data_IF_044100746053
#
_entry.id   IF_044100746053
#
_cell.length_a   1.000
_cell.length_b   1.000
_cell.length_c   1.000
_cell.angle_alpha   90.00
_cell.angle_beta   90.00
_cell.angle_gamma   90.00
#
_symmetry.space_group_name_H-M   'P 1'
#
loop_
_entity.id
_entity.type
_entity.pdbx_description
1 polymer ?
#
# COMPACT_ATOMS: atom_id res chain seq x y z
N UNK A 1 -15.23 -1.71 0.60
CA UNK A 1 -15.28 -0.21 -0.40
C UNK A 1 -15.93 -1.08 -1.44
N UNK A 2 -16.65 0.11 -1.88
CA UNK A 2 -17.08 -0.01 -3.64
C UNK A 2 -16.13 0.93 -4.74
N UNK A 3 -15.55 0.48 -5.62
CA UNK A 3 -15.03 1.63 -6.51
C UNK A 3 -15.75 2.16 -7.31
N UNK A 4 -15.46 3.37 -8.05
CA UNK A 4 -16.54 3.46 -9.27
C UNK A 4 -16.03 3.12 -10.55
N UNK A 5 -17.19 2.69 -11.19
CA UNK A 5 -16.34 2.14 -12.61
C UNK A 5 -15.63 3.21 -13.41
N UNK A 6 -16.37 4.38 -13.66
CA UNK A 6 -16.08 5.48 -14.00
C UNK A 6 -14.40 6.04 -13.61
N UNK A 7 -13.94 5.61 -12.30
CA UNK A 7 -12.72 5.95 -11.93
C UNK A 7 -11.70 4.83 -12.31
N UNK A 8 -11.98 3.97 -13.41
CA UNK A 8 -10.97 2.91 -13.74
C UNK A 8 -10.32 3.93 -14.78
N UNK A 9 -8.88 3.58 -14.91
CA UNK A 9 -8.01 3.69 -15.80
C UNK A 9 -8.32 3.90 -17.36
N UNK A 10 -8.65 4.66 -18.30
CA UNK A 10 -8.98 3.92 -19.88
C UNK A 10 -10.52 3.69 -20.10
N UNK A 11 -11.45 3.94 -19.18
CA UNK A 11 -12.74 3.38 -19.32
C UNK A 11 -13.59 4.87 -19.60
N UNK A 12 -14.93 4.84 -20.47
CA UNK A 12 -14.95 6.47 -20.76
C UNK A 12 -16.29 6.15 -19.84
N UNK A 13 -16.25 7.45 -19.36
CA UNK A 13 -17.52 7.94 -18.17
C UNK A 13 -18.97 7.72 -18.78
N UNK A 14 -19.20 7.87 -20.26
CA UNK A 14 -20.56 7.89 -21.00
C UNK A 14 -20.90 6.41 -20.99
N UNK A 15 -19.68 5.49 -21.27
CA UNK A 15 -19.57 4.11 -21.70
C UNK A 15 -20.03 3.34 -20.36
N UNK A 16 -19.41 3.67 -19.02
CA UNK A 16 -19.32 3.22 -17.53
C UNK A 16 -21.45 3.62 -17.07
N UNK A 17 -21.61 4.84 -17.17
CA UNK A 17 -23.05 5.17 -17.46
C UNK A 17 -24.17 4.12 -18.48
N UNK A 18 -23.96 3.79 -19.57
CA UNK A 18 -24.57 3.05 -20.28
C UNK A 18 -24.40 1.36 -19.95
N UNK A 19 -23.27 1.33 -19.43
CA UNK A 19 -23.24 -0.47 -18.60
C UNK A 19 -24.17 -0.14 -17.40
N UNK A 20 -24.30 0.71 -16.69
CA UNK A 20 -25.08 0.95 -15.45
C UNK A 20 -26.88 0.89 -15.49
N UNK A 21 -26.78 1.60 -16.78
CA UNK A 21 -28.06 1.78 -17.07
C UNK A 21 -28.90 0.16 -17.69
N UNK A 22 -27.86 -0.28 -18.91
CA UNK A 22 -28.04 -1.69 -19.05
C UNK A 22 -28.76 -2.61 -17.69
N UNK A 23 -27.66 -2.71 -16.91
CA UNK A 23 -27.79 -3.37 -15.53
C UNK A 23 -28.93 -3.18 -14.71
N UNK A 24 -29.69 -1.64 -14.74
CA UNK A 24 -30.58 -1.31 -13.88
C UNK A 24 -31.70 -2.03 -14.60
N UNK A 25 -31.70 -2.19 -16.01
CA UNK A 25 -33.10 -2.25 -16.73
C UNK A 25 -33.26 -3.78 -16.80
N UNK A 26 -32.12 -4.59 -17.21
CA UNK A 26 -32.26 -5.87 -17.25
C UNK A 26 -31.74 -6.76 -16.17
N UNK A 27 -31.39 -5.65 -14.75
CA UNK A 27 -30.65 -6.81 -13.87
C UNK A 27 -29.39 -7.10 -13.43
N UNK A 28 -29.19 -7.89 -12.43
CA UNK A 28 -27.50 -8.16 -12.50
C UNK A 28 -27.18 -9.23 -13.93
N UNK A 29 -26.02 -8.86 -13.81
CA UNK A 29 -25.34 -10.15 -15.02
C UNK A 29 -25.14 -11.25 -14.27
N UNK A 30 -25.92 -12.32 -14.87
CA UNK A 30 -25.81 -13.46 -14.57
C UNK A 30 -24.52 -14.57 -14.79
N UNK A 31 -23.96 -14.09 -15.84
CA UNK A 31 -22.60 -15.06 -16.30
C UNK A 31 -21.81 -14.05 -17.70
N UNK A 32 -20.84 -14.00 -17.91
CA UNK A 32 -19.58 -14.24 -19.10
C UNK A 32 -20.45 -13.95 -20.23
N UNK A 33 -21.27 -14.76 -20.51
CA UNK A 33 -22.01 -14.97 -22.07
C UNK A 33 -23.05 -14.09 -21.64
N UNK A 34 -23.76 -13.85 -20.78
CA UNK A 34 -25.12 -12.97 -20.26
C UNK A 34 -24.46 -11.13 -20.56
N UNK A 35 -23.34 -11.16 -19.92
CA UNK A 35 -22.90 -9.60 -19.82
C UNK A 35 -22.15 -9.63 -21.88
N UNK A 36 -21.68 -10.73 -22.60
CA UNK A 36 -21.44 -9.78 -23.81
C UNK A 36 -22.77 -9.93 -24.72
N UNK A 37 -23.57 -10.56 -24.17
CA UNK A 37 -25.08 -10.62 -24.90
C UNK A 37 -25.34 -9.13 -24.55
N UNK A 38 -25.68 -8.64 -23.68
CA UNK A 38 -26.42 -7.12 -23.38
C UNK A 38 -25.79 -6.17 -23.46
N UNK A 39 -24.13 -5.79 -23.97
CA UNK A 39 -23.12 -5.18 -24.04
C UNK A 39 -23.30 -4.90 -26.21
N UNK A 40 -23.58 -3.70 -25.60
CA UNK A 40 -23.27 -2.51 -27.26
C UNK A 40 -22.17 -2.31 -27.17
N UNK A 41 -21.31 -2.52 -28.40
CA UNK A 41 -20.46 -1.93 -29.29
C UNK A 41 -19.33 -0.95 -28.39
N UNK A 42 -20.25 0.03 -28.55
CA UNK A 42 -19.83 1.64 -27.71
C UNK A 42 -19.52 1.82 -26.01
N UNK A 43 -19.87 0.42 -25.43
CA UNK A 43 -20.18 0.46 -23.72
C UNK A 43 -18.66 -0.25 -23.64
N UNK A 44 -18.04 -1.41 -24.95
CA UNK A 44 -17.01 -2.09 -24.69
C UNK A 44 -15.85 -2.11 -25.75
N UNK A 45 -14.97 -1.58 -25.74
CA UNK A 45 -13.95 -2.16 -26.32
C UNK A 45 -13.01 -2.89 -25.82
N UNK A 46 -11.96 -3.37 -26.56
CA UNK A 46 -11.13 -4.05 -25.76
C UNK A 46 -9.94 -3.41 -24.97
N UNK A 47 -9.48 -1.99 -24.88
CA UNK A 47 -8.97 -1.14 -24.06
C UNK A 47 -9.65 -1.15 -22.72
N UNK A 48 -10.94 -0.68 -22.98
CA UNK A 48 -12.04 -1.16 -21.75
C UNK A 48 -11.85 -2.62 -21.04
N UNK A 49 -12.44 -3.39 -21.97
CA UNK A 49 -12.74 -4.56 -21.22
C UNK A 49 -11.59 -5.24 -20.47
N UNK A 50 -10.60 -5.12 -21.07
CA UNK A 50 -9.05 -4.99 -20.13
C UNK A 50 -8.86 -4.30 -19.07
N UNK A 51 -9.19 -2.99 -19.28
CA UNK A 51 -9.42 -2.00 -17.89
C UNK A 51 -10.06 -2.89 -16.79
N UNK A 52 -11.30 -2.98 -17.27
CA UNK A 52 -12.50 -3.94 -16.30
C UNK A 52 -12.32 -5.29 -15.59
N UNK A 53 -11.65 -6.09 -16.28
CA UNK A 53 -10.50 -7.39 -16.41
C UNK A 53 -10.04 -6.86 -15.19
N UNK A 54 -8.37 -6.12 -15.14
CA UNK A 54 -7.39 -5.90 -14.24
C UNK A 54 -8.04 -5.01 -12.91
N UNK A 55 -9.18 -4.49 -13.08
CA UNK A 55 -9.44 -3.92 -12.47
C UNK A 55 -10.25 -5.07 -11.46
N UNK A 56 -10.79 -6.26 -11.84
CA UNK A 56 -11.65 -7.04 -10.93
C UNK A 56 -12.85 -7.06 -10.62
N UNK A 57 -13.75 -6.20 -12.19
CA UNK A 57 -14.82 -5.71 -12.22
C UNK A 57 -15.79 -7.06 -12.17
N UNK A 58 -15.22 -7.69 -12.85
CA UNK A 58 -16.06 -9.29 -13.21
C UNK A 58 -15.40 -10.53 -12.47
N UNK A 59 -14.75 -10.38 -11.38
CA UNK A 59 -14.24 -11.24 -10.37
C UNK A 59 -15.13 -12.28 -9.73
N UNK A 60 -16.68 -11.85 -9.74
CA UNK A 60 -17.83 -12.33 -9.71
C UNK A 60 -18.56 -13.34 -11.36
N UNK A 61 -18.36 -12.82 -11.98
CA UNK A 61 -18.33 -13.94 -12.95
C UNK A 61 -17.66 -14.64 -13.50
N UNK A 62 -16.56 -14.74 -13.50
CA UNK A 62 -15.03 -15.02 -14.15
C UNK A 62 -13.94 -14.97 -12.89
N UNK A 63 -13.38 -15.85 -11.87
CA UNK A 63 -12.69 -15.54 -10.66
C UNK A 63 -11.02 -15.39 -11.42
N UNK A 64 -10.95 -15.60 -12.81
CA UNK A 64 -9.34 -16.02 -12.89
C UNK A 64 -9.18 -14.92 -14.27
N UNK A 65 -8.81 -13.55 -13.98
CA UNK A 65 -8.60 -12.49 -14.76
C UNK A 65 -7.59 -12.92 -16.01
N UNK A 66 -6.84 -13.33 -15.50
CA UNK A 66 -5.65 -13.98 -16.47
C UNK A 66 -6.35 -14.33 -17.85
N UNK A 67 -6.82 -15.52 -17.66
CA UNK A 67 -7.82 -16.00 -18.20
C UNK A 67 -8.61 -15.44 -19.20
N UNK A 68 -9.24 -14.47 -18.95
CA UNK A 68 -9.97 -13.33 -19.35
C UNK A 68 -9.14 -12.60 -20.19
N UNK A 69 -7.98 -11.88 -19.75
CA UNK A 69 -7.36 -11.08 -20.62
C UNK A 69 -6.32 -12.03 -21.76
N UNK A 70 -6.08 -13.58 -21.58
CA UNK A 70 -5.46 -13.89 -22.58
C UNK A 70 -6.60 -14.57 -23.88
N UNK A 71 -7.37 -14.39 -23.18
CA UNK A 71 -9.02 -14.66 -24.00
C UNK A 71 -9.93 -13.65 -24.82
N UNK A 72 -9.02 -12.26 -24.77
CA UNK A 72 -9.59 -11.46 -24.91
C UNK A 72 -10.38 -11.14 -26.31
N UNK A 73 -9.42 -11.68 -27.35
CA UNK A 73 -9.94 -11.67 -29.02
C UNK A 73 -10.92 -12.46 -29.37
N UNK A 74 -10.97 -13.67 -28.22
CA UNK A 74 -12.02 -14.77 -28.44
C UNK A 74 -13.64 -13.88 -27.76
N UNK A 75 -13.47 -13.69 -26.64
CA UNK A 75 -14.55 -12.95 -25.63
C UNK A 75 -14.93 -11.63 -26.88
N UNK A 76 -14.02 -11.19 -27.58
CA UNK A 76 -14.34 -9.57 -28.38
C UNK A 76 -15.32 -10.40 -29.65
N UNK A 77 -14.45 -11.71 -30.53
CA UNK A 77 -15.02 -12.06 -31.31
C UNK A 77 -16.59 -12.95 -31.17
N UNK A 78 -16.77 -13.76 -29.92
CA UNK A 78 -18.10 -13.95 -29.48
C UNK A 78 -19.31 -12.86 -29.44
N UNK A 79 -18.66 -11.78 -28.86
CA UNK A 79 -19.68 -10.88 -28.18
C UNK A 79 -20.42 -10.32 -29.60
N UNK A 80 -19.02 -9.94 -30.67
CA UNK A 80 -19.67 -9.63 -31.88
C UNK A 80 -20.36 -10.18 -32.81
N UNK A 81 -20.31 -11.77 -32.81
CA UNK A 81 -21.03 -12.65 -33.74
C UNK A 81 -22.22 -12.57 -32.45
N UNK A 82 -22.42 -12.74 -31.31
CA UNK A 82 -24.07 -13.12 -31.01
C UNK A 82 -24.94 -11.24 -31.27
N UNK A 83 -23.86 -9.96 -31.51
CA UNK A 83 -24.91 -8.98 -31.71
C UNK A 83 -25.27 -9.32 -33.26
N UNK A 84 -24.27 -9.80 -34.29
CA UNK A 84 -24.95 -10.04 -35.85
C UNK A 84 -25.99 -10.62 -35.68
N UNK A 85 -26.16 -11.79 -34.62
CA UNK A 85 -27.22 -12.94 -34.98
C UNK A 85 -28.74 -11.76 -34.27
N UNK A 86 -28.62 -11.04 -33.34
CA UNK A 86 -29.46 -10.67 -33.07
C UNK A 86 -29.88 -9.93 -33.96
N UNK A 87 -29.29 -8.68 -34.54
CA UNK A 87 -29.31 -7.71 -35.44
C UNK A 87 -30.13 -8.83 -36.56
N UNK A 88 -29.59 -9.90 -37.06
CA UNK A 88 -30.53 -10.71 -38.44
C UNK A 88 -31.69 -10.95 -37.84
N UNK A 89 -31.77 -11.52 -36.33
CA UNK A 89 -33.07 -12.08 -36.08
C UNK A 89 -34.29 -11.25 -36.04
N UNK A 90 -34.02 -9.99 -36.21
CA UNK A 90 -34.68 -9.12 -36.38
C UNK A 90 -35.18 -8.89 -37.70
N UNK A 91 -34.47 -9.60 -38.97
CA UNK A 91 -34.62 -9.84 -40.24
C UNK A 91 -35.84 -11.12 -40.30
N UNK A 92 -35.43 -11.98 -39.42
CA UNK A 92 -36.17 -13.77 -39.86
C UNK A 92 -37.29 -13.31 -39.34
N UNK A 93 -38.52 -12.33 -39.66
CA UNK A 93 -39.77 -12.91 -39.22
C UNK A 93 -40.80 -13.36 -39.59
N UNK A 94 -40.41 -14.80 -40.91
CA UNK A 94 -40.93 -15.65 -41.18
C UNK A 94 -39.67 -17.00 -41.14
N UNK A 95 -38.76 -16.90 -40.22
CA UNK A 95 -37.81 -18.39 -40.60
C UNK A 95 -37.65 -18.90 -39.26
N UNK A 96 -38.47 -19.70 -38.67
CA UNK A 96 -37.88 -20.87 -37.82
C UNK A 96 -37.29 -20.69 -36.50
N UNK A 97 -38.37 -20.78 -35.29
CA UNK A 97 -37.63 -20.96 -34.09
C UNK A 97 -36.45 -22.36 -33.73
N UNK A 98 -35.35 -21.95 -34.19
CA UNK A 98 -34.50 -22.79 -33.69
C UNK A 98 -33.71 -21.81 -32.18
N UNK A 99 -34.26 -22.49 -31.18
CA UNK A 99 -33.05 -22.49 -29.84
C UNK A 99 -31.91 -23.09 -30.28
N UNK A 100 -30.98 -22.28 -30.78
CA UNK A 100 -29.71 -22.68 -30.90
C UNK A 100 -29.08 -22.00 -29.66
N UNK A 101 -29.08 -22.94 -28.32
CA UNK A 101 -28.17 -22.93 -27.59
C UNK A 101 -26.96 -22.65 -28.27
N UNK A 102 -26.30 -21.69 -27.70
CA UNK A 102 -24.98 -21.34 -28.14
C UNK A 102 -23.81 -22.34 -27.27
N UNK A 103 -23.21 -23.28 -28.07
CA UNK A 103 -22.26 -23.66 -27.08
C UNK A 103 -21.48 -23.06 -26.22
N UNK A 104 -21.95 -22.86 -24.92
CA UNK A 104 -21.01 -22.05 -24.25
C UNK A 104 -19.80 -21.14 -24.45
N UNK A 105 -19.09 -20.22 -24.26
CA UNK A 105 -17.88 -19.90 -24.16
C UNK A 105 -16.57 -20.99 -23.56
N UNK A 106 -16.15 -21.61 -24.82
CA UNK A 106 -15.04 -22.12 -24.17
C UNK A 106 -13.72 -21.49 -23.97
N UNK A 107 -13.34 -20.65 -23.00
CA UNK A 107 -12.10 -20.58 -22.66
C UNK A 107 -10.99 -21.06 -22.59
N UNK A 108 -9.28 -20.82 -23.19
CA UNK A 108 -8.45 -21.44 -23.03
C UNK A 108 -7.63 -21.42 -21.75
N UNK A 109 -7.69 -22.07 -20.80
CA UNK A 109 -7.11 -22.21 -19.25
C UNK A 109 -6.15 -21.78 -19.33
N UNK A 110 -5.86 -21.37 -18.26
CA UNK A 110 -4.73 -20.45 -17.61
C UNK A 110 -4.69 -20.78 -16.85
N UNK A 111 -3.23 -20.61 -15.76
CA UNK A 111 -3.29 -20.31 -14.28
C UNK A 111 -3.50 -18.69 -14.33
N UNK A 112 -3.91 -18.50 -13.15
CA UNK A 112 -4.50 -17.57 -12.60
C UNK A 112 -2.92 -16.40 -12.46
N UNK A 113 -2.77 -14.97 -12.14
CA UNK A 113 -1.56 -14.31 -11.43
C UNK A 113 -1.40 -14.36 -10.28
N UNK A 114 -0.14 -14.36 -10.05
CA UNK A 114 0.44 -14.53 -8.82
C UNK A 114 0.42 -13.14 -8.26
N UNK A 115 -0.26 -13.31 -6.42
CA UNK A 115 -0.60 -12.14 -6.24
C UNK A 115 -0.02 -11.05 -6.46
N UNK A 116 1.69 -10.82 -6.32
CA UNK A 116 2.03 -9.50 -6.63
C UNK A 116 1.69 -8.66 -8.06
N UNK A 117 1.75 -9.78 -8.79
CA UNK A 117 1.47 -9.60 -10.85
C UNK A 117 -0.03 -9.34 -10.82
N UNK A 118 -0.89 -9.71 -9.57
CA UNK A 118 -2.31 -9.76 -10.15
C UNK A 118 -2.47 -8.12 -8.98
N UNK A 119 -1.98 -7.63 -8.11
CA UNK A 119 -2.00 -6.41 -7.66
C UNK A 119 -1.31 -5.46 -8.50
N UNK A 120 -0.24 -5.22 -9.38
CA UNK A 120 0.06 -4.67 -10.32
C UNK A 120 -0.52 -4.81 -11.34
N UNK A 121 -1.06 -5.46 -11.65
CA UNK A 121 -2.40 -5.46 -12.84
C UNK A 121 -3.50 -4.24 -12.34
N UNK A 122 -4.40 -4.90 -11.22
CA UNK A 122 -5.10 -3.95 -10.36
C UNK A 122 -4.42 -2.12 -10.41
N UNK A 123 -3.42 -2.11 -9.89
CA UNK A 123 -2.64 -1.10 -9.39
C UNK A 123 -2.60 -0.16 -11.20
N UNK A 124 -2.08 -0.88 -12.07
CA UNK A 124 -2.27 -0.52 -13.77
C UNK A 124 -3.42 0.20 -14.09
N UNK A 125 -4.80 -0.43 -13.63
CA UNK A 125 -6.04 -0.23 -13.99
C UNK A 125 -6.70 0.99 -13.22
N UNK A 126 -6.31 0.89 -11.95
CA UNK A 126 -6.64 1.56 -11.00
C UNK A 126 -6.28 3.20 -10.69
N UNK A 127 -4.74 2.68 -10.61
CA UNK A 127 -3.78 3.61 -10.05
C UNK A 127 -3.69 3.62 -8.90
N UNK A 128 -4.02 2.74 -8.16
CA UNK A 128 -4.19 2.70 -6.42
C UNK A 128 -3.97 0.64 -6.45
N UNK A 129 -3.96 0.29 -5.17
CA UNK A 129 -3.65 -0.15 -4.29
C UNK A 129 -5.35 -0.83 -3.89
N UNK A 130 -6.48 -1.37 -4.26
CA UNK A 130 -7.53 -1.38 -3.52
C UNK A 130 -7.72 -2.87 -2.86
N UNK A 131 -7.11 -3.97 -3.09
CA UNK A 131 -7.40 -5.23 -2.55
C UNK A 131 -6.01 -5.43 -1.76
N UNK A 132 -4.97 -4.68 -1.72
CA UNK A 132 -3.91 -5.09 -0.85
C UNK A 132 -2.40 -3.90 -1.24
N UNK A 133 -2.08 -3.37 -0.14
CA UNK A 133 -0.89 -2.63 -0.40
C UNK A 133 0.65 -3.19 -0.14
N UNK A 134 1.75 -3.33 -1.00
CA UNK A 134 2.82 -3.44 -0.55
C UNK A 134 3.45 -3.32 0.66
N UNK A 135 2.79 -2.29 1.51
CA UNK A 135 3.32 -2.23 2.73
C UNK A 135 2.68 -2.55 3.66
N UNK A 136 1.61 -3.98 3.35
CA UNK A 136 1.18 -4.39 4.41
C UNK A 136 2.09 -5.59 4.96
N UNK A 137 2.59 -6.36 4.35
CA UNK A 137 3.93 -6.58 5.37
C UNK A 137 4.40 -6.15 5.78
N UNK A 138 4.49 -5.03 6.08
CA UNK A 138 5.25 -3.89 6.63
C UNK A 138 4.82 -3.52 7.97
N UNK A 139 3.29 -3.90 8.29
CA UNK A 139 2.41 -2.97 9.05
C UNK A 139 2.74 -2.82 11.07
N UNK A 140 3.39 -4.04 11.14
CA UNK A 140 4.36 -4.13 12.47
C UNK A 140 5.38 -3.36 12.44
N UNK A 141 6.31 -3.04 11.84
CA UNK A 141 7.63 -2.40 11.39
C UNK A 141 7.20 -0.99 11.27
N UNK A 142 6.36 -0.58 10.25
CA UNK A 142 5.51 1.09 10.30
C UNK A 142 5.93 1.78 11.25
N UNK A 143 4.86 1.13 12.45
CA UNK A 143 4.53 1.51 13.61
C UNK A 143 5.90 2.17 14.55
N UNK A 144 7.05 1.26 14.36
CA UNK A 144 8.30 1.03 14.84
C UNK A 144 9.01 2.51 14.64
N UNK A 145 9.08 2.91 12.98
CA UNK A 145 9.44 3.70 12.80
C UNK A 145 8.82 5.10 12.43
N UNK A 146 7.59 5.21 13.16
CA UNK A 146 6.88 6.35 13.13
C UNK A 146 6.39 6.74 11.79
N UNK A 147 5.85 5.78 11.26
CA UNK A 147 5.74 6.00 9.75
C UNK A 147 4.65 6.77 10.21
N UNK A 148 3.56 7.88 9.58
CA UNK A 148 2.24 8.47 9.55
C UNK A 148 2.13 8.18 8.22
N UNK A 149 0.86 7.13 8.12
CA UNK A 149 -0.07 7.68 6.79
C UNK A 149 -0.57 8.66 6.34
N UNK A 150 -0.82 8.51 4.77
CA UNK A 150 -0.85 9.89 4.34
C UNK A 150 -2.79 10.52 4.62
N UNK A 151 -3.43 9.19 4.99
CA UNK A 151 -5.04 9.60 5.52
C UNK A 151 -4.72 10.66 7.30
N UNK A 152 -3.84 9.82 7.90
CA UNK A 152 -3.37 10.35 9.49
C UNK A 152 -3.12 12.24 9.24
N UNK A 153 -2.12 11.86 8.31
CA UNK A 153 -1.45 13.20 7.63
C UNK A 153 -2.27 14.09 7.79
N UNK A 154 -3.73 13.90 6.56
CA UNK A 154 -4.39 15.04 6.70
C UNK A 154 -5.51 15.25 7.36
N UNK A 155 -5.74 14.47 8.51
CA UNK A 155 -6.27 14.83 9.37
C UNK A 155 -6.01 15.64 10.17
N UNK A 156 -4.71 15.36 10.66
CA UNK A 156 -3.55 15.97 11.53
C UNK A 156 -3.24 17.65 10.92
N UNK A 157 -3.65 17.87 9.15
CA UNK A 157 -3.26 18.98 8.55
C UNK A 157 -4.93 19.76 9.00
N UNK A 158 -6.15 19.40 8.74
CA UNK A 158 -7.37 19.95 9.28
C UNK A 158 -7.06 20.30 10.73
N UNK A 159 -6.82 19.23 11.15
CA UNK A 159 -6.74 19.56 13.08
C UNK A 159 -5.93 20.49 13.42
N UNK A 160 -4.87 21.16 12.32
CA UNK A 160 -3.37 22.31 13.03
C UNK A 160 -2.86 21.44 13.64
N UNK A 161 -2.18 20.54 13.74
CA UNK A 161 -1.70 19.40 14.78
C UNK A 161 -0.30 19.09 13.74
N UNK A 162 -0.11 18.91 12.71
CA UNK A 162 0.65 18.45 11.72
C UNK A 162 1.84 18.98 12.24
N UNK A 163 2.98 18.24 12.49
CA UNK A 163 4.39 18.32 12.67
C UNK A 163 5.07 18.56 11.67
N UNK A 164 5.88 19.80 11.34
CA UNK A 164 7.05 20.00 10.53
C UNK A 164 7.69 19.24 10.06
N UNK A 165 8.33 17.77 10.41
CA UNK A 165 8.72 16.50 10.66
C UNK A 165 7.93 15.47 10.35
N UNK A 166 7.65 14.75 8.98
CA UNK A 166 6.85 13.44 9.13
C UNK A 166 8.05 12.52 8.56
N UNK A 167 7.62 11.30 8.86
CA UNK A 167 7.95 9.76 7.93
C UNK A 167 6.96 9.55 7.27
N UNK A 168 7.23 9.24 5.78
CA UNK A 168 6.12 8.66 5.29
C UNK A 168 6.45 7.06 4.96
N UNK A 169 6.00 6.26 4.96
CA UNK A 169 6.58 5.31 3.36
C UNK A 169 5.44 5.04 2.55
N UNK A 170 6.06 4.81 1.13
CA UNK A 170 5.29 4.56 0.48
C UNK A 170 6.56 4.14 -0.92
N UNK A 171 5.44 3.37 -2.06
CA UNK A 171 5.50 3.10 -3.44
C UNK A 171 5.73 3.83 -4.60
N UNK A 172 6.65 4.21 -5.42
CA UNK A 172 6.92 4.81 -6.05
C UNK A 172 5.25 4.81 -7.25
N UNK A 173 4.71 5.74 -7.63
CA UNK A 173 4.09 5.62 -8.71
C UNK A 173 4.32 6.27 -10.15
N UNK A 174 4.62 7.34 -9.99
CA UNK A 174 5.08 8.39 -11.30
C UNK A 174 6.34 9.32 -11.00
N UNK A 175 7.22 9.58 -11.76
CA UNK A 175 8.25 10.85 -11.08
C UNK A 175 8.18 11.73 -12.49
N UNK A 176 7.89 12.93 -11.82
CA UNK A 176 7.83 14.25 -13.05
C UNK A 176 9.51 15.28 -12.66
N UNK A 177 10.25 14.84 -13.69
CA UNK A 177 11.36 16.03 -13.41
C UNK A 177 11.08 16.85 -14.29
N UNK A 178 11.26 18.02 -13.80
CA UNK A 178 11.56 19.47 -14.17
C UNK A 178 12.53 20.33 -13.46
N UNK A 179 12.88 21.50 -14.61
CA UNK A 179 14.15 22.49 -14.26
C UNK A 179 13.57 23.40 -13.99
N UNK A 180 14.17 23.97 -13.01
CA UNK A 180 13.31 25.70 -12.53
C UNK A 180 14.09 26.75 -13.14
N UNK A 181 13.36 27.80 -13.13
CA UNK A 181 14.07 28.94 -13.67
C UNK A 181 15.51 29.52 -13.19
N UNK A 182 15.74 28.79 -12.44
CA UNK A 182 17.43 29.26 -11.87
C UNK A 182 18.38 27.94 -12.65
N UNK A 183 17.65 26.79 -12.92
CA UNK A 183 18.52 25.68 -13.97
C UNK A 183 18.73 24.68 -13.10
N UNK A 184 18.19 24.77 -11.70
CA UNK A 184 18.26 23.48 -10.34
C UNK A 184 17.24 22.82 -11.41
N UNK A 185 17.45 21.51 -11.24
CA UNK A 185 16.60 20.07 -11.42
C UNK A 185 15.82 20.07 -10.00
N UNK A 186 14.20 19.61 -9.90
CA UNK A 186 13.43 19.32 -8.97
C UNK A 186 12.70 18.29 -9.30
N UNK A 187 12.15 17.66 -8.93
CA UNK A 187 11.04 16.54 -9.52
C UNK A 187 10.03 16.59 -8.20
N UNK A 188 8.38 16.25 -8.36
CA UNK A 188 7.74 15.69 -8.26
C UNK A 188 7.20 14.19 -8.43
N UNK A 189 7.04 13.53 -7.31
CA UNK A 189 6.97 12.05 -7.38
C UNK A 189 5.94 11.34 -6.30
N UNK A 190 5.22 11.19 -7.18
CA UNK A 190 3.87 10.66 -6.76
C UNK A 190 3.82 8.86 -5.91
N UNK A 191 3.42 9.03 -4.94
CA UNK A 191 3.66 7.77 -4.19
C UNK A 191 2.38 7.04 -3.67
N UNK A 192 2.24 6.21 -3.14
CA UNK A 192 1.08 5.29 -2.50
C UNK A 192 1.26 4.94 -1.19
N UNK A 193 0.68 4.87 -0.65
CA UNK A 193 0.55 4.34 0.63
C UNK A 193 -0.63 3.44 0.93
N UNK A 194 -0.96 2.60 2.40
CA UNK A 194 -1.93 1.78 3.14
C UNK A 194 -3.59 2.34 2.22
N UNK A 195 -3.88 3.62 2.31
CA UNK A 195 -4.33 4.94 2.65
C UNK A 195 -4.81 5.19 1.50
N UNK A 196 -4.12 6.20 0.75
CA UNK A 196 -4.26 6.73 -0.83
C UNK A 196 -2.58 6.88 -0.92
N UNK A 197 -3.06 7.93 -1.91
CA UNK A 197 -1.75 8.44 -2.92
C UNK A 197 -1.54 9.55 -2.59
N UNK A 198 0.14 10.41 -2.53
CA UNK A 198 0.33 11.37 -1.73
C UNK A 198 1.38 11.94 -2.80
N UNK A 199 2.00 13.29 -2.93
CA UNK A 199 3.10 13.95 -3.91
C UNK A 199 4.02 14.51 -2.79
N UNK A 200 5.27 13.95 -2.88
CA UNK A 200 6.31 14.81 -2.23
C UNK A 200 7.36 15.03 -3.49
N UNK A 201 7.60 16.78 -3.00
CA UNK A 201 8.63 17.23 -3.71
C UNK A 201 10.37 16.70 -3.68
N UNK A 202 10.69 16.66 -4.13
CA UNK A 202 12.27 16.54 -4.54
C UNK A 202 13.22 17.61 -4.88
N UNK A 203 14.11 18.30 -4.18
CA UNK A 203 14.89 19.15 -4.84
C UNK A 203 16.11 18.19 -5.16
N UNK A 204 17.13 19.21 -5.98
CA UNK A 204 18.76 18.56 -6.66
C UNK A 204 19.05 17.56 -5.57
N UNK A 205 19.37 17.73 -4.59
CA UNK A 205 20.80 17.17 -3.73
C UNK A 205 19.78 15.81 -3.53
N UNK A 206 18.80 15.76 -3.07
CA UNK A 206 17.34 14.82 -2.31
C UNK A 206 17.42 13.95 -3.89
N UNK A 207 17.21 14.72 -4.87
CA UNK A 207 17.14 13.94 -6.75
C UNK A 207 18.06 12.99 -6.65
N UNK A 208 19.01 13.88 -6.64
CA UNK A 208 20.38 13.27 -6.84
C UNK A 208 20.70 11.96 -6.30
N UNK A 209 20.56 11.60 -5.39
CA UNK A 209 20.46 10.38 -4.39
C UNK A 209 19.45 9.66 -4.06
N UNK A 210 18.56 9.78 -4.96
CA UNK A 210 17.25 8.97 -4.87
C UNK A 210 16.84 8.53 -5.75
N UNK A 211 17.53 9.07 -7.06
CA UNK A 211 17.23 8.59 -8.57
C UNK A 211 17.48 7.05 -8.58
N UNK A 212 18.27 6.25 -8.09
CA UNK A 212 18.59 5.07 -8.11
C UNK A 212 17.57 4.31 -7.12
N UNK A 213 17.18 4.70 -6.18
CA UNK A 213 15.84 4.41 -5.30
C UNK A 213 14.20 4.67 -6.03
N UNK A 214 14.30 5.33 -6.84
CA UNK A 214 13.26 5.74 -7.26
C UNK A 214 12.91 4.94 -8.68
N UNK A 215 14.00 4.14 -8.80
CA UNK A 215 13.68 3.28 -10.18
C UNK A 215 13.64 1.79 -9.44
N UNK A 216 13.77 2.02 -8.34
CA UNK A 216 13.22 0.43 -7.92
C UNK A 216 11.53 0.42 -7.65
N UNK A 217 11.06 -0.99 -7.41
CA UNK A 217 9.54 -1.41 -7.58
C UNK A 217 9.32 -1.30 -5.81
N UNK A 218 10.55 -0.59 -5.14
CA UNK A 218 10.79 -1.42 -3.70
C UNK A 218 9.72 -0.40 -2.89
N UNK A 219 9.70 -0.64 -1.32
CA UNK A 219 9.07 0.35 -0.34
C UNK A 219 9.92 1.91 -0.21
N UNK A 220 9.59 2.70 -0.25
CA UNK A 220 10.85 3.85 0.06
C UNK A 220 10.17 4.18 1.29
N UNK A 221 10.95 5.18 2.76
CA UNK A 221 11.25 5.36 3.44
C UNK A 221 11.43 6.84 3.06
N UNK A 222 10.63 7.72 3.36
CA UNK A 222 10.36 9.24 3.39
C UNK A 222 10.41 10.20 3.98
N UNK A 223 11.32 10.73 5.16
CA UNK A 223 11.47 11.85 5.73
C UNK A 223 11.26 13.16 5.08
N UNK A 224 10.09 13.56 5.27
CA UNK A 224 9.79 15.17 4.48
C UNK A 224 9.65 16.13 5.61
N UNK A 225 9.89 17.37 5.15
CA UNK A 225 9.40 18.86 5.98
C UNK A 225 7.78 19.02 5.22
N UNK A 226 6.69 19.55 6.12
CA UNK A 226 5.50 19.80 6.13
C UNK A 226 5.60 21.13 5.58
N UNK A 227 5.58 21.69 4.31
CA UNK A 227 5.33 23.00 4.60
C UNK A 227 3.52 23.24 4.05
N UNK A 228 2.89 23.88 4.92
CA UNK A 228 1.37 24.59 4.89
C UNK A 228 1.76 26.40 4.01
N UNK A 229 1.41 25.99 2.70
CA UNK A 229 1.38 27.30 2.04
C UNK A 229 -0.20 27.86 1.24
N UNK A 230 -0.18 29.47 0.82
CA UNK A 230 -1.75 29.27 0.78
C UNK A 230 -2.46 28.28 -0.77
N UNK A 231 -1.59 27.81 -1.53
CA UNK A 231 -2.04 26.81 -2.26
C UNK A 231 -2.30 25.24 -1.94
N UNK A 232 -2.14 25.07 -1.14
CA UNK A 232 -1.93 24.02 -0.12
C UNK A 232 -0.67 23.20 0.88
N UNK A 233 -0.81 22.26 1.34
CA UNK A 233 0.14 21.35 2.32
C UNK A 233 1.45 20.87 0.79
N UNK A 234 2.39 20.89 1.28
CA UNK A 234 3.54 20.48 0.45
C UNK A 234 4.56 19.61 1.04
N UNK A 235 4.53 18.68 1.01
CA UNK A 235 5.99 17.59 1.36
C UNK A 235 7.15 17.98 0.68
N UNK A 236 8.35 18.24 1.27
CA UNK A 236 9.77 18.53 0.94
C UNK A 236 10.11 17.44 1.24
N UNK A 237 10.74 16.27 0.76
CA UNK A 237 11.81 15.78 1.03
C UNK A 237 12.67 16.24 1.61
N UNK A 238 13.35 15.14 3.05
CA UNK A 238 14.88 15.84 3.15
C UNK A 238 15.46 14.54 3.01
N UNK A 239 14.97 13.74 3.06
CA UNK A 239 15.88 12.10 3.24
C UNK A 239 14.72 11.37 2.43
N UNK A 240 15.29 10.08 1.49
CA UNK A 240 14.82 8.70 0.91
C UNK A 240 15.91 7.72 1.17
N UNK A 241 15.27 6.74 1.35
CA UNK A 241 15.72 5.09 1.68
C UNK A 241 15.20 4.27 2.00
N UNK A 242 15.48 3.11 0.71
CA UNK A 242 14.68 1.62 1.35
C UNK A 242 14.01 1.22 2.70
N UNK A 243 12.64 0.86 2.64
CA UNK A 243 11.94 0.64 3.90
C UNK A 243 13.09 -0.39 4.48
N UNK A 244 12.99 -1.48 3.86
CA UNK A 244 13.91 -2.56 4.29
C UNK A 244 15.25 -2.09 5.09
N UNK A 245 16.13 -0.98 4.57
CA UNK A 245 17.38 -0.88 5.51
C UNK A 245 16.97 0.10 6.26
N UNK A 246 16.12 1.01 6.01
CA UNK A 246 15.52 1.47 7.68
C UNK A 246 15.07 0.86 8.70
N UNK A 247 13.89 -0.52 8.43
CA UNK A 247 13.68 -1.43 9.47
C UNK A 247 15.46 -2.20 9.77
N UNK A 248 15.85 -2.73 9.14
CA UNK A 248 17.29 -3.29 9.47
C UNK A 248 18.33 -2.32 10.10
N UNK A 249 18.49 -0.88 10.20
CA UNK A 249 19.23 -0.42 10.48
C UNK A 249 18.19 0.11 11.74
N UNK A 250 16.77 0.07 12.15
CA UNK A 250 15.97 0.16 13.43
C UNK A 250 16.78 -0.87 14.53
N UNK A 251 17.35 -0.04 15.77
CA UNK A 251 17.86 -0.84 16.76
C UNK A 251 16.89 -0.18 17.87
N UNK A 252 16.06 -1.45 18.37
CA UNK A 252 14.45 -0.62 19.03
C UNK A 252 15.21 -0.43 20.43
N UNK A 253 15.02 0.44 20.58
CA UNK A 253 15.51 1.51 22.18
C UNK A 253 14.80 -0.30 22.99
N UNK A 254 15.87 0.04 24.03
CA UNK A 254 15.09 -1.15 25.16
C UNK A 254 14.77 0.24 26.49
N UNK A 255 13.56 -0.02 26.95
CA UNK A 255 12.91 0.69 28.03
C UNK A 255 12.52 -0.02 29.26
N UNK A 256 13.25 0.66 30.75
CA UNK A 256 13.37 -0.16 31.42
C UNK A 256 12.42 0.11 32.84
N UNK A 257 11.24 -0.40 33.57
CA UNK A 257 10.74 -0.06 34.23
C UNK A 257 11.42 -0.72 35.79
N UNK A 258 11.82 0.59 36.34
CA UNK A 258 12.91 0.43 37.91
C UNK A 258 11.95 0.84 38.85
N UNK A 259 11.77 -0.41 39.81
CA UNK A 259 11.33 0.47 41.35
C UNK A 259 11.82 1.34 42.21
N UNK A 260 13.00 0.68 42.70
CA UNK A 260 13.97 1.68 43.32
C UNK A 260 15.56 2.24 42.05
N UNK A 261 16.07 3.05 42.95
CA UNK A 261 17.36 3.61 42.31
C UNK A 261 18.60 2.80 41.97
N UNK A 262 18.18 1.50 43.33
CA UNK A 262 19.61 0.45 43.87
C UNK A 262 20.10 -0.40 42.72
N UNK A 263 19.18 -1.03 41.77
CA UNK A 263 19.52 -1.57 40.57
C UNK A 263 20.35 -0.84 39.50
N UNK A 264 20.14 0.66 39.32
CA UNK A 264 20.78 1.21 38.44
C UNK A 264 21.96 1.21 37.93
N UNK A 265 22.76 0.95 39.40
CA UNK A 265 24.67 1.02 39.68
C UNK A 265 24.98 -0.12 38.80
N UNK A 266 24.07 -1.21 39.17
CA UNK A 266 24.42 -2.68 38.36
C UNK A 266 24.42 -3.07 37.54
N UNK A 267 23.34 -2.13 36.75
CA UNK A 267 22.50 -1.75 35.13
C UNK A 267 23.53 -1.60 34.50
N UNK A 268 24.03 -0.28 35.11
CA UNK A 268 25.61 0.50 34.49
C UNK A 268 26.15 -0.30 34.27
N UNK A 269 26.71 -0.97 34.80
CA UNK A 269 28.12 -1.82 34.96
C UNK A 269 28.21 -2.94 34.05
N UNK A 270 26.90 -3.39 34.27
CA UNK A 270 26.54 -4.64 33.12
C UNK A 270 26.83 -4.16 32.02
N UNK A 271 26.08 -3.20 31.34
CA UNK A 271 26.12 -2.13 29.88
C UNK A 271 26.98 -1.62 29.80
N UNK A 272 27.86 -1.42 30.89
CA UNK A 272 29.30 -1.35 30.19
C UNK A 272 30.04 -2.23 29.91
N UNK A 273 30.06 -3.61 30.68
CA UNK A 273 30.57 -5.41 29.92
C UNK A 273 30.40 -5.58 29.07
N UNK A 274 28.81 -4.96 28.28
CA UNK A 274 28.78 -6.01 27.13
C UNK A 274 29.28 -5.45 25.89
N UNK A 275 29.42 -4.12 26.32
CA UNK A 275 29.89 -3.11 24.65
C UNK A 275 29.30 -2.34 24.24
N UNK A 276 29.74 -1.62 22.96
CA UNK A 276 28.71 -0.48 22.78
C UNK A 276 28.04 -1.27 21.73
N UNK A 277 26.84 -1.16 22.01
CA UNK A 277 25.76 -1.75 20.89
C UNK A 277 25.04 -0.31 20.41
N UNK A 278 23.97 -0.62 19.24
CA UNK A 278 23.10 0.24 18.50
C UNK A 278 21.42 0.75 18.79
N UNK A 279 21.40 -0.25 19.68
CA UNK A 279 20.18 0.28 20.68
C UNK A 279 19.93 1.36 21.80
N UNK A 280 19.40 1.91 22.02
CA UNK A 280 19.35 3.37 23.18
C UNK A 280 18.73 2.20 24.46
N UNK A 281 19.22 2.56 25.52
CA UNK A 281 18.69 2.21 26.57
C UNK A 281 18.13 2.88 27.46
N UNK A 282 16.24 3.35 27.48
CA UNK A 282 15.85 4.00 28.61
C UNK A 282 15.30 3.77 29.88
N UNK A 283 15.38 4.42 31.25
CA UNK A 283 14.52 3.66 32.03
C UNK A 283 13.62 4.98 32.79
N UNK A 284 12.70 4.28 33.50
CA UNK A 284 11.74 4.94 34.02
C UNK A 284 11.49 4.04 35.47
N UNK A 285 11.77 5.72 36.30
CA UNK A 285 12.14 5.11 37.49
C UNK A 285 10.49 5.32 38.64
N UNK A 286 9.75 4.45 38.80
CA UNK A 286 8.81 4.18 39.82
C UNK A 286 8.72 4.78 41.26
N UNK A 287 8.07 6.03 41.42
CA UNK A 287 8.28 6.81 42.29
C UNK A 287 7.25 6.24 43.49
N UNK A 288 6.81 6.76 44.45
CA UNK A 288 5.81 6.50 45.67
C UNK A 288 4.75 7.46 45.13
N UNK A 289 3.39 7.22 45.19
CA UNK A 289 2.92 7.98 44.51
C UNK A 289 2.23 7.80 43.05
N UNK A 290 2.67 6.96 42.75
CA UNK A 290 2.39 7.21 41.31
C UNK A 290 3.12 7.81 39.98
N UNK A 291 4.03 8.68 40.74
CA UNK A 291 4.78 9.02 39.58
C UNK A 291 6.08 8.61 39.11
N UNK A 292 6.61 8.94 37.75
CA UNK A 292 7.72 8.40 37.10
C UNK A 292 8.68 9.15 36.78
N UNK A 293 10.04 9.07 37.11
CA UNK A 293 11.06 9.84 36.95
C UNK A 293 11.56 9.11 35.57
N UNK A 294 11.79 9.56 33.86
CA UNK A 294 12.54 9.65 33.48
C UNK A 294 13.98 9.60 33.39
N UNK A 295 14.84 8.60 32.70
CA UNK A 295 16.40 8.64 32.87
C UNK A 295 16.38 7.61 31.39
N UNK A 296 17.98 8.34 31.08
CA UNK A 296 18.68 7.22 29.91
C UNK A 296 19.80 7.27 30.20
N UNK A 297 20.54 5.83 30.09
CA UNK A 297 21.58 5.29 30.28
C UNK A 297 22.34 5.88 29.10
N UNK A 298 23.66 6.25 29.25
CA UNK A 298 24.45 6.92 28.11
C UNK A 298 25.21 5.31 27.20
N UNK A 299 25.03 4.27 28.04
CA UNK A 299 25.41 3.31 26.71
C UNK A 299 24.37 2.83 26.14
N UNK A 300 24.85 1.83 25.17
CA UNK A 300 23.86 1.47 23.84
C UNK A 300 24.21 0.12 23.95
N UNK A 301 23.17 -0.96 23.71
CA UNK A 301 23.28 -2.02 23.77
C UNK A 301 23.27 -2.91 22.10
N UNK A 302 23.50 -3.95 22.43
CA UNK A 302 22.99 -5.13 20.99
C UNK A 302 21.83 -5.57 21.52
N UNK A 303 20.63 -5.07 21.29
CA UNK A 303 19.34 -5.88 21.41
C UNK A 303 19.12 -6.98 20.17
N UNK A 304 19.12 -8.66 20.32
CA UNK A 304 18.70 -9.52 19.29
C UNK A 304 17.70 -9.18 18.94
N UNK A 305 17.11 -9.36 17.57
CA UNK A 305 16.14 -8.67 17.19
C UNK A 305 14.28 -8.98 17.74
N UNK A 306 14.06 -9.22 18.76
CA UNK A 306 13.12 -9.40 19.19
C UNK A 306 12.93 -8.54 20.48
N UNK A 307 13.69 -7.44 20.93
CA UNK A 307 13.49 -6.83 22.13
C UNK A 307 12.32 -6.12 22.49
N UNK A 308 11.17 -6.41 22.27
CA UNK A 308 9.92 -5.88 21.60
C UNK A 308 9.24 -5.63 23.18
N UNK A 309 9.36 -6.59 23.91
CA UNK A 309 8.26 -6.82 25.39
C UNK A 309 8.93 -6.15 26.44
N UNK A 310 8.23 -5.21 27.29
CA UNK A 310 8.30 -4.08 28.58
C UNK A 310 8.50 -5.34 29.90
N UNK A 311 9.17 -4.90 30.38
CA UNK A 311 9.40 -6.01 31.55
C UNK A 311 9.26 -4.90 33.06
N UNK A 312 8.47 -5.43 33.84
CA UNK A 312 8.63 -4.62 35.37
C UNK A 312 9.54 -5.38 36.26
N UNK A 313 10.42 -4.78 36.41
CA UNK A 313 11.61 -5.93 37.75
C UNK A 313 11.25 -5.54 38.63
N UNK A 314 10.52 -6.30 39.21
CA UNK A 314 10.02 -6.10 41.38
C UNK A 314 11.59 -6.60 41.70
N UNK A 315 11.74 -6.05 42.73
CA UNK A 315 12.58 -6.32 44.19
C UNK A 315 12.33 -7.74 45.10
N UNK A 316 13.26 -8.57 43.58
CA UNK A 316 13.58 -10.21 43.78
C UNK A 316 14.91 -10.92 43.13
N UNK A 317 16.28 -11.05 43.38
CA UNK A 317 16.79 -11.66 42.54
C UNK A 317 17.60 -11.17 41.87
N UNK A 318 18.53 -10.19 42.15
CA UNK A 318 19.37 -9.67 41.54
C UNK A 318 20.75 -11.40 42.01
N UNK A 319 20.68 -12.56 41.45
CA UNK A 319 21.89 -13.23 41.45
C UNK A 319 22.04 -13.28 39.92
N UNK A 320 23.11 -12.51 39.66
CA UNK A 320 24.17 -12.55 38.29
C UNK A 320 24.08 -13.85 37.32
N UNK A 321 23.53 -14.42 36.23
CA UNK A 321 24.36 -14.86 35.06
C UNK A 321 23.65 -14.25 33.55
N UNK A 322 24.08 -13.59 33.03
CA UNK A 322 23.68 -12.86 31.87
C UNK A 322 23.13 -13.48 30.76
N UNK A 323 23.49 -14.83 30.81
CA UNK A 323 23.85 -15.61 29.26
C UNK A 323 21.72 -16.58 29.72
N UNK A 324 20.93 -16.69 30.02
CA UNK A 324 19.80 -16.96 30.45
C UNK A 324 18.36 -16.27 30.07
N UNK A 325 18.30 -15.38 30.39
CA UNK A 325 16.98 -14.31 29.89
C UNK A 325 17.00 -13.62 28.73
N UNK A 326 16.78 -14.08 27.82
CA UNK A 326 15.49 -14.06 26.34
C UNK A 326 14.52 -15.29 26.57
N UNK A 327 13.29 -14.38 26.79
CA UNK A 327 11.84 -15.32 26.63
C UNK A 327 11.57 -15.32 28.12
N UNK A 328 10.64 -13.73 28.60
CA UNK A 328 9.06 -13.90 28.86
C UNK A 328 8.01 -13.59 28.18
N UNK A 329 7.58 -13.92 27.04
CA UNK A 329 6.27 -13.52 26.71
C UNK A 329 5.06 -13.34 28.36
N UNK A 330 4.48 -12.52 27.55
CA UNK A 330 2.67 -12.37 28.36
C UNK A 330 2.40 -11.19 27.64
#
# INVERSE_FOLDING_TARGET
>A
MRYALGAIKNVGSDAMTRLVDIRQDAGPFSSLEDLLRRLPREVINRRQMEGLVRAGAFDSLHPNRRELIENMDLLLSHADAMRREAESNQDNLFGGTDETGIDGIRLRPENDWAAMDRLKEEFDALGLYLSAHPLDSYASQLSRLRIVTHAALVEMLETGRAPQRVNLAGSVTSKQIRVSQRGNRFAFVQLTDQTGVFEVTMFSDVLAEAMTLLESEKPLLISANLKVEDNGPRLLAARVQYLDDAIAAWHGGVALWVQDEIPLTALKDVLRKEGPGKAEVNYSLIMAEGNWRPGKFPARVNCASNCGDAGIFKRQELKVNLWEWVIFLA
#
